data_IF_780642759575
#
_entry.id   IF_780642759575
#
_cell.length_a   1.000
_cell.length_b   1.000
_cell.length_c   1.000
_cell.angle_alpha   90.00
_cell.angle_beta   90.00
_cell.angle_gamma   90.00
#
_symmetry.space_group_name_H-M   'P 1'
#
loop_
_entity.id
_entity.type
_entity.pdbx_description
1 polymer ?
#
# COMPACT_ATOMS: atom_id res chain seq x y z
N UNK A 1 2.66 -21.99 -5.02
CA UNK A 1 1.30 -21.84 -3.73
C UNK A 1 1.34 -20.46 -3.93
N UNK A 2 0.23 -19.80 -4.21
CA UNK A 2 -0.70 -19.11 -4.58
C UNK A 2 -0.92 -18.25 -3.71
N UNK A 3 0.09 -17.85 -3.18
CA UNK A 3 -0.36 -16.12 -2.19
C UNK A 3 -0.24 -14.75 -2.59
N UNK A 4 0.64 -14.48 -4.32
CA UNK A 4 0.62 -13.17 -4.64
C UNK A 4 -0.62 -12.61 -5.19
N UNK A 5 -2.11 -13.24 -5.64
CA UNK A 5 -2.69 -13.15 -6.23
C UNK A 5 -4.33 -12.25 -4.96
N UNK A 6 -4.32 -12.71 -4.22
CA UNK A 6 -5.28 -12.15 -2.98
C UNK A 6 -5.32 -10.74 -2.31
N UNK A 7 -3.95 -9.94 -2.59
CA UNK A 7 -4.31 -8.82 -2.17
C UNK A 7 -4.43 -7.59 -3.76
N UNK A 8 -3.79 -8.41 -4.78
CA UNK A 8 -4.20 -7.12 -6.54
C UNK A 8 -5.92 -7.16 -6.21
N UNK A 9 -6.60 -8.84 -6.13
CA UNK A 9 -7.82 -8.95 -5.67
C UNK A 9 -8.26 -7.85 -4.47
N UNK A 10 -7.86 -7.82 -3.46
CA UNK A 10 -8.16 -7.01 -2.47
C UNK A 10 -8.41 -5.23 -2.94
N UNK A 11 -7.62 -5.00 -3.67
CA UNK A 11 -7.16 -3.61 -4.12
C UNK A 11 -8.62 -3.60 -5.01
N UNK A 12 -8.62 -4.43 -5.64
CA UNK A 12 -9.61 -4.50 -6.88
C UNK A 12 -10.87 -4.20 -5.99
N UNK A 13 -11.16 -5.21 -5.35
CA UNK A 13 -12.38 -5.05 -4.32
C UNK A 13 -12.64 -3.52 -3.78
N UNK A 14 -11.58 -2.65 -3.53
CA UNK A 14 -11.63 -1.39 -3.32
C UNK A 14 -11.93 -0.63 -4.72
N UNK A 15 -11.55 -1.13 -5.87
CA UNK A 15 -11.71 -0.90 -7.27
C UNK A 15 -13.02 -1.21 -7.90
N UNK A 16 -14.07 -2.37 -7.44
CA UNK A 16 -14.81 -2.89 -7.67
C UNK A 16 -16.38 -2.45 -7.14
N UNK A 17 -16.37 -1.69 -6.34
CA UNK A 17 -17.94 -1.42 -5.86
C UNK A 17 -18.47 -0.30 -6.88
N UNK A 18 -18.04 0.29 -7.92
CA UNK A 18 -18.72 0.67 -9.27
C UNK A 18 -18.94 -0.15 -10.44
N UNK A 19 -19.24 -0.93 -10.36
CA UNK A 19 -19.56 -1.96 -11.55
C UNK A 19 -20.90 -2.60 -11.03
N UNK A 20 -22.11 -2.40 -10.82
CA UNK A 20 -23.20 -3.18 -10.74
C UNK A 20 -23.22 -3.72 -12.10
N UNK A 21 -23.03 -4.79 -12.33
CA UNK A 21 -23.44 -5.71 -13.89
C UNK A 21 -22.39 -6.70 -14.35
N UNK A 22 -22.16 -7.56 -14.52
CA UNK A 22 -21.77 -8.85 -15.01
C UNK A 22 -20.42 -8.48 -16.61
N UNK A 23 -19.90 -7.23 -16.16
CA UNK A 23 -19.00 -6.96 -17.16
C UNK A 23 -17.48 -7.36 -17.37
N UNK A 24 -17.00 -7.36 -15.72
CA UNK A 24 -15.63 -7.56 -15.56
C UNK A 24 -15.08 -8.80 -15.07
N UNK A 25 -15.93 -9.63 -14.85
CA UNK A 25 -15.68 -11.32 -15.37
C UNK A 25 -15.67 -11.62 -16.32
N UNK A 26 -16.31 -10.87 -17.67
CA UNK A 26 -16.03 -11.85 -19.15
C UNK A 26 -14.80 -10.74 -19.61
N UNK A 27 -14.59 -9.64 -19.02
CA UNK A 27 -13.32 -9.28 -19.07
C UNK A 27 -12.01 -10.03 -19.01
N UNK A 28 -12.11 -10.32 -17.70
CA UNK A 28 -10.63 -11.38 -17.30
C UNK A 28 -11.07 -12.57 -17.88
N UNK A 29 -12.11 -13.40 -17.91
CA UNK A 29 -12.22 -14.20 -18.78
C UNK A 29 -11.61 -14.77 -20.21
N UNK A 30 -11.79 -13.50 -21.11
CA UNK A 30 -11.47 -13.27 -22.24
C UNK A 30 -9.76 -13.19 -22.21
N UNK A 31 -9.20 -12.43 -20.74
CA UNK A 31 -7.80 -12.06 -20.88
C UNK A 31 -7.21 -13.77 -20.57
N UNK A 32 -7.85 -14.44 -20.02
CA UNK A 32 -7.10 -15.49 -20.01
C UNK A 32 -7.28 -16.49 -21.25
N UNK A 33 -8.40 -16.59 -21.81
CA UNK A 33 -8.46 -16.88 -22.97
C UNK A 33 -7.37 -16.49 -23.97
N UNK A 34 -7.04 -15.14 -23.79
CA UNK A 34 -5.94 -14.67 -24.39
C UNK A 34 -4.00 -15.10 -24.38
N UNK A 35 -3.99 -15.28 -23.14
CA UNK A 35 -2.98 -15.65 -22.70
C UNK A 35 -2.69 -17.19 -23.00
N UNK A 36 -3.83 -18.09 -23.40
CA UNK A 36 -3.70 -19.47 -23.93
C UNK A 36 -3.01 -19.56 -25.10
N UNK A 37 -3.24 -18.13 -25.99
CA UNK A 37 -2.96 -17.94 -27.54
C UNK A 37 -1.57 -17.69 -27.98
N UNK A 38 -0.90 -16.58 -27.37
CA UNK A 38 0.38 -15.96 -27.72
C UNK A 38 1.07 -15.55 -26.68
N UNK A 39 2.32 -15.62 -27.62
CA UNK A 39 3.96 -15.54 -27.43
C UNK A 39 4.28 -15.05 -25.67
N UNK A 40 4.34 -15.40 -24.72
CA UNK A 40 4.61 -15.24 -23.06
C UNK A 40 5.21 -14.04 -22.57
N UNK A 41 6.39 -14.40 -23.05
CA UNK A 41 7.19 -13.05 -22.00
C UNK A 41 7.31 -11.90 -22.03
N UNK A 42 6.34 -10.96 -23.16
CA UNK A 42 6.40 -9.51 -23.55
C UNK A 42 4.89 -9.51 -22.57
N UNK A 43 3.95 -10.31 -22.92
CA UNK A 43 2.61 -10.49 -22.28
C UNK A 43 2.96 -10.53 -20.54
N UNK A 44 3.52 -11.37 -20.23
CA UNK A 44 3.70 -11.67 -18.72
C UNK A 44 4.43 -10.91 -18.12
N UNK A 45 5.43 -10.40 -18.67
CA UNK A 45 6.02 -8.62 -18.48
C UNK A 45 4.92 -7.61 -17.91
N UNK A 46 3.95 -7.56 -19.05
CA UNK A 46 3.41 -6.09 -18.63
C UNK A 46 2.19 -6.68 -18.13
N UNK A 47 1.98 -7.68 -17.90
CA UNK A 47 1.04 -7.96 -16.83
C UNK A 47 1.52 -8.30 -15.53
N UNK A 48 3.07 -8.73 -15.15
CA UNK A 48 3.29 -8.55 -13.90
C UNK A 48 3.35 -6.48 -13.52
N UNK A 49 3.56 -5.82 -14.56
CA UNK A 49 3.65 -4.48 -14.32
C UNK A 49 2.45 -3.51 -14.12
N UNK A 50 1.24 -4.42 -15.10
CA UNK A 50 0.06 -4.45 -13.88
C UNK A 50 -0.57 -4.86 -13.14
N UNK A 51 -0.33 -6.12 -12.61
CA UNK A 51 -0.18 -6.96 -11.80
C UNK A 51 0.71 -6.17 -9.86
N UNK A 52 1.45 -5.41 -10.14
CA UNK A 52 2.82 -5.22 -9.54
C UNK A 52 3.54 -4.25 -9.91
N UNK A 53 3.09 -2.71 -10.08
CA UNK A 53 3.31 -1.69 -10.57
C UNK A 53 4.85 -1.17 -9.94
N UNK A 54 5.02 -1.33 -8.45
CA UNK A 54 5.64 -1.26 -7.94
C UNK A 54 7.02 -1.85 -7.22
N UNK A 55 6.68 -3.18 -7.35
CA UNK A 55 7.74 -4.38 -7.32
C UNK A 55 8.79 -4.17 -8.94
N UNK A 56 8.01 -3.34 -9.60
CA UNK A 56 9.10 -3.58 -11.20
C UNK A 56 9.93 -2.28 -11.33
N UNK A 57 10.32 -1.72 -10.38
CA UNK A 57 10.34 -0.18 -10.28
C UNK A 57 12.38 -0.77 -10.60
N UNK A 58 12.53 -1.92 -9.18
CA UNK A 58 13.84 -2.56 -9.01
C UNK A 58 13.70 -3.82 -8.18
N UNK A 59 14.71 -5.02 -8.81
CA UNK A 59 14.61 -6.20 -8.15
C UNK A 59 14.61 -6.08 -6.48
N UNK A 60 15.29 -5.33 -6.19
CA UNK A 60 15.19 -5.15 -4.10
C UNK A 60 14.22 -4.44 -3.82
N UNK A 61 13.13 -3.70 -4.33
CA UNK A 61 12.12 -2.68 -3.75
C UNK A 61 11.24 -3.43 -2.89
N UNK A 62 10.93 -4.94 -3.31
CA UNK A 62 10.27 -5.60 -2.17
C UNK A 62 11.36 -5.67 -1.04
N UNK A 63 12.39 -6.18 -0.72
CA UNK A 63 13.42 -5.82 0.52
C UNK A 63 13.12 -4.68 1.02
N UNK A 64 13.77 -3.49 0.18
CA UNK A 64 13.33 -2.38 0.70
C UNK A 64 12.04 -1.90 1.32
N UNK A 65 11.11 -1.76 0.91
CA UNK A 65 9.33 -1.96 1.24
C UNK A 65 9.66 -2.69 2.82
N UNK A 66 9.81 -3.99 3.12
CA UNK A 66 9.67 -4.69 4.09
C UNK A 66 10.84 -3.99 5.35
N UNK A 67 12.12 -3.70 4.72
CA UNK A 67 12.81 -3.06 5.64
C UNK A 67 12.37 -1.93 6.48
N UNK A 68 11.70 -0.74 5.40
CA UNK A 68 11.37 0.41 5.88
C UNK A 68 9.47 0.17 6.81
N UNK A 69 9.36 -1.06 6.09
CA UNK A 69 8.40 -1.15 7.08
C UNK A 69 8.66 -2.02 8.61
N UNK A 70 9.46 -2.62 8.88
CA UNK A 70 9.78 -3.04 10.26
C UNK A 70 10.48 -1.35 10.34
N UNK A 71 10.70 -0.74 10.16
CA UNK A 71 11.32 0.88 10.74
C UNK A 71 9.78 1.19 11.59
N UNK A 72 8.98 1.20 10.49
CA UNK A 72 7.97 2.20 10.90
C UNK A 72 6.73 1.37 11.81
N UNK A 73 7.12 0.04 11.96
CA UNK A 73 6.41 -0.64 13.41
C UNK A 73 7.23 -0.20 14.31
N UNK A 74 8.47 0.01 14.35
CA UNK A 74 9.32 -0.16 15.70
C UNK A 74 9.24 1.37 15.97
N UNK A 75 9.18 2.37 15.06
CA UNK A 75 9.57 3.88 15.30
C UNK A 75 7.73 4.21 15.59
N UNK A 76 6.92 3.94 15.41
CA UNK A 76 5.55 4.54 14.91
C UNK A 76 5.92 5.43 14.18
N UNK A 77 6.30 6.06 13.15
CA UNK A 77 6.10 7.15 12.81
C UNK A 77 6.39 6.57 11.16
N UNK A 78 6.61 7.56 10.34
CA UNK A 78 6.62 8.08 8.68
C UNK A 78 7.99 7.80 8.51
N UNK A 79 8.62 8.21 9.63
CA UNK A 79 10.08 9.04 9.74
C UNK A 79 11.55 8.30 10.00
N UNK A 80 11.85 7.69 8.61
CA UNK A 80 12.42 6.02 8.88
C UNK A 80 14.22 7.02 8.46
N UNK A 81 15.04 6.89 9.72
CA UNK A 81 16.20 6.55 9.93
C UNK A 81 16.98 5.12 9.61
N UNK A 82 17.53 5.17 8.59
CA UNK A 82 18.10 3.73 8.27
C UNK A 82 19.72 4.59 8.53
N UNK A 83 20.41 2.86 8.51
CA UNK A 83 21.98 3.27 8.98
C UNK A 83 22.05 3.40 7.87
N UNK A 84 23.93 4.10 8.17
CA UNK A 84 24.72 4.03 6.06
C UNK A 84 24.91 2.90 5.86
N UNK A 85 25.12 1.20 6.37
CA UNK A 85 25.28 0.07 5.53
C UNK A 85 24.26 -0.13 4.82
N UNK A 86 23.00 0.25 5.25
CA UNK A 86 21.60 -0.40 4.61
C UNK A 86 21.34 0.28 3.85
N UNK A 87 21.38 1.64 4.05
CA UNK A 87 21.31 3.00 2.77
C UNK A 87 21.88 2.92 1.71
N UNK A 88 23.09 2.44 1.79
CA UNK A 88 24.40 2.08 0.63
C UNK A 88 24.21 0.94 0.03
N UNK A 89 23.59 -0.36 0.50
CA UNK A 89 23.21 -1.29 0.10
C UNK A 89 21.75 -1.47 -0.54
N UNK A 90 20.94 -0.56 -0.44
CA UNK A 90 19.46 0.39 -1.12
C UNK A 90 19.45 1.66 -1.53
N UNK A 91 20.94 1.86 -1.89
CA UNK A 91 20.98 3.22 -2.47
C UNK A 91 19.89 3.72 -3.92
N UNK A 92 20.18 2.20 -4.56
CA UNK A 92 20.25 2.63 -6.02
C UNK A 92 17.80 2.87 -5.93
N UNK A 93 17.56 1.26 -5.17
CA UNK A 93 15.91 1.35 -5.44
C UNK A 93 15.63 2.49 -4.48
N UNK A 94 16.00 2.92 -3.29
CA UNK A 94 16.10 3.90 -2.94
C UNK A 94 15.10 5.26 -3.33
N UNK A 95 16.96 5.54 -4.42
CA UNK A 95 16.73 6.87 -4.71
C UNK A 95 15.17 6.50 -6.01
N UNK A 96 14.86 5.50 -6.73
CA UNK A 96 14.30 5.20 -7.62
C UNK A 96 12.44 5.20 -7.27
N UNK A 97 12.36 4.92 -5.96
CA UNK A 97 11.59 4.91 -5.08
C UNK A 97 11.06 6.40 -4.87
N UNK A 98 11.99 7.35 -4.30
CA UNK A 98 11.88 8.80 -4.19
C UNK A 98 11.31 9.52 -5.69
N UNK A 99 12.26 9.09 -6.57
CA UNK A 99 11.86 9.49 -8.01
C UNK A 99 10.33 9.03 -8.63
N UNK A 100 9.68 8.20 -7.98
CA UNK A 100 8.42 7.42 -8.36
C UNK A 100 7.34 8.20 -7.56
N UNK A 101 8.14 8.92 -6.20
CA UNK A 101 7.21 9.78 -5.35
C UNK A 101 6.24 8.82 -4.65
N UNK A 102 6.95 7.57 -4.24
CA UNK A 102 6.89 6.49 -3.38
C UNK A 102 7.24 6.81 -1.75
N UNK A 103 8.78 7.74 -1.93
CA UNK A 103 9.39 8.06 -0.43
C UNK A 103 9.89 9.30 -0.92
N UNK A 104 9.77 9.92 0.23
CA UNK A 104 11.06 11.30 -0.40
C UNK A 104 11.82 11.19 1.31
N UNK A 105 13.26 11.91 0.29
CA UNK A 105 14.04 11.87 1.55
C UNK A 105 14.36 13.43 2.22
N UNK A 106 14.40 13.27 3.43
CA UNK A 106 14.37 14.86 3.95
C UNK A 106 15.72 14.62 4.31
N UNK A 107 16.27 16.09 4.25
CA UNK A 107 17.52 16.02 3.84
C UNK A 107 18.00 17.01 5.49
N UNK A 108 17.81 16.55 6.53
CA UNK A 108 18.51 17.33 7.85
C UNK A 108 20.00 17.95 7.48
N UNK A 109 19.81 19.05 7.11
CA UNK A 109 21.55 19.94 7.02
C UNK A 109 22.59 19.65 8.27
N UNK A 110 24.16 18.75 7.47
CA UNK A 110 24.77 18.21 8.53
C UNK A 110 24.51 16.79 8.83
N UNK A 111 23.83 15.95 8.08
CA UNK A 111 23.93 14.29 7.66
C UNK A 111 24.80 14.00 6.60
N UNK A 112 25.28 13.23 6.71
CA UNK A 112 25.89 12.40 5.27
C UNK A 112 25.09 11.89 4.56
N UNK A 113 23.61 11.34 5.04
CA UNK A 113 22.73 10.11 4.52
C UNK A 113 20.85 10.95 4.84
N UNK A 114 20.43 11.19 3.67
CA UNK A 114 19.10 11.70 4.00
C UNK A 114 18.09 10.91 5.38
N UNK A 115 17.50 11.52 5.82
CA UNK A 115 16.21 10.74 6.37
C UNK A 115 15.20 9.96 5.20
N UNK A 116 14.40 9.11 5.77
CA UNK A 116 13.19 8.91 4.99
C UNK A 116 11.94 8.99 5.31
N UNK A 117 11.04 9.76 4.60
CA UNK A 117 9.27 10.03 4.89
C UNK A 117 8.75 8.89 4.09
N UNK A 118 8.02 8.14 4.63
CA UNK A 118 7.31 7.37 4.03
C UNK A 118 5.81 8.15 3.85
N UNK A 119 5.64 9.30 2.83
CA UNK A 119 4.26 9.77 2.93
C UNK A 119 3.32 8.94 2.01
N UNK A 120 3.56 8.58 0.89
CA UNK A 120 3.05 8.30 0.31
C UNK A 120 1.67 6.26 0.42
N UNK A 121 0.66 6.90 0.33
CA UNK A 121 -0.10 6.15 1.30
C UNK A 121 -0.19 4.62 0.45
N UNK A 122 -0.11 4.31 -0.65
CA UNK A 122 -0.10 3.48 -1.86
C UNK A 122 1.33 2.39 -1.08
N UNK A 123 2.27 2.86 -0.94
CA UNK A 123 3.42 2.73 -0.60
C UNK A 123 3.29 1.93 0.62
N UNK A 124 2.82 2.70 1.45
CA UNK A 124 2.53 2.03 2.57
C UNK A 124 1.99 1.04 2.70
N UNK A 125 0.24 0.86 2.12
CA UNK A 125 -0.36 0.05 2.32
C UNK A 125 0.85 -1.18 1.34
N UNK A 126 1.01 -1.14 0.87
CA UNK A 126 2.53 -2.12 -0.01
C UNK A 126 3.44 -2.71 0.70
N UNK A 127 3.85 -1.89 1.00
CA UNK A 127 4.67 -1.89 2.79
C UNK A 127 4.23 -3.61 3.48
N UNK A 128 2.71 -3.18 4.15
CA UNK A 128 2.12 -3.81 4.85
C UNK A 128 1.96 -5.23 4.22
N UNK A 129 1.30 -5.08 2.99
CA UNK A 129 1.27 -6.20 2.65
C UNK A 129 1.99 -7.61 2.08
N UNK A 130 3.60 -6.89 2.07
CA UNK A 130 4.53 -7.51 1.41
C UNK A 130 4.98 -8.51 3.05
N UNK A 131 4.68 -7.90 3.95
CA UNK A 131 4.97 -8.23 5.69
C UNK A 131 4.11 -9.29 6.12
N UNK A 132 3.28 -10.03 5.19
CA UNK A 132 2.23 -11.17 5.06
C UNK A 132 1.08 -10.54 5.85
N UNK A 133 0.74 -9.41 6.49
CA UNK A 133 -0.23 -8.38 6.97
C UNK A 133 -1.62 -8.62 6.46
N UNK A 134 -2.40 -9.71 5.70
CA UNK A 134 -3.31 -9.96 5.03
C UNK A 134 -4.64 -10.13 6.01
N UNK A 135 -4.33 -11.16 6.58
CA UNK A 135 -5.56 -11.31 7.81
C UNK A 135 -5.88 -9.48 8.08
N UNK A 136 -5.00 -9.27 8.53
CA UNK A 136 -4.95 -8.00 9.49
C UNK A 136 -5.67 -6.79 8.81
N UNK A 137 -5.27 -6.53 7.39
CA UNK A 137 -5.32 -5.66 6.14
C UNK A 137 -6.74 -5.84 5.96
N UNK A 138 -6.94 -7.14 5.72
CA UNK A 138 -8.48 -7.78 5.21
C UNK A 138 -9.53 -7.36 6.77
N UNK A 139 -9.24 -7.60 7.33
CA UNK A 139 -9.99 -6.79 9.22
C UNK A 139 -10.68 -5.96 8.89
N UNK A 140 -9.43 -4.73 8.53
CA UNK A 140 -9.35 -3.24 8.76
C UNK A 140 -10.25 -2.54 7.46
N UNK A 141 -10.27 -3.47 6.14
CA UNK A 141 -10.99 -3.46 5.11
C UNK A 141 -12.60 -3.92 5.36
N UNK A 142 -12.89 -4.97 6.07
CA UNK A 142 -13.84 -5.06 6.26
C UNK A 142 -14.45 -4.52 7.88
N UNK A 143 -13.40 -3.84 8.36
CA UNK A 143 -14.06 -2.53 9.28
C UNK A 143 -14.62 -1.36 8.77
N UNK A 144 -14.17 -1.14 7.85
CA UNK A 144 -14.59 0.32 7.02
C UNK A 144 -15.53 0.05 5.88
N UNK A 145 -15.83 -1.15 5.52
CA UNK A 145 -16.98 -1.69 4.38
C UNK A 145 -18.27 -1.39 5.21
N UNK A 146 -18.23 -2.49 6.58
CA UNK A 146 -19.33 -2.71 7.29
C UNK A 146 -19.69 -1.73 8.26
N UNK A 147 -18.73 -0.17 8.49
CA UNK A 147 -19.34 0.84 9.76
C UNK A 147 -20.30 1.33 9.07
N UNK A 148 -20.96 1.66 9.71
CA UNK A 148 -22.28 2.70 9.77
C UNK A 148 -22.42 4.05 9.07
N UNK A 149 -23.18 4.47 8.14
CA UNK A 149 -22.56 5.62 7.73
C UNK A 149 -23.16 6.67 8.73
N UNK A 150 -21.99 7.77 8.57
CA UNK A 150 -22.18 8.68 9.36
C UNK A 150 -21.33 8.60 10.83
N UNK A 151 -20.58 7.46 11.38
CA UNK A 151 -19.78 6.80 12.01
C UNK A 151 -18.17 7.41 11.61
N UNK A 152 -17.82 8.14 13.13
CA UNK A 152 -16.73 8.40 13.27
C UNK A 152 -15.66 7.55 13.74
N UNK A 153 -14.37 6.80 12.71
CA UNK A 153 -13.08 6.01 13.12
C UNK A 153 -12.20 6.58 13.20
N UNK A 154 -11.60 6.35 14.91
CA UNK A 154 -10.15 6.97 14.89
C UNK A 154 -9.12 5.74 14.70
N UNK A 155 -8.01 6.02 14.06
CA UNK A 155 -7.02 5.33 13.91
C UNK A 155 -6.44 4.63 14.41
N UNK A 156 -6.13 5.28 16.25
CA UNK A 156 -5.96 4.71 17.32
C UNK A 156 -6.69 3.39 17.96
N UNK A 157 -8.02 3.33 17.70
CA UNK A 157 -8.62 2.32 18.05
C UNK A 157 -8.77 1.01 17.10
N UNK A 158 -8.59 1.73 15.82
CA UNK A 158 -8.50 0.57 15.11
C UNK A 158 -7.48 -0.01 15.01
N UNK A 159 -6.48 0.28 15.16
CA UNK A 159 -5.36 -0.16 15.36
C UNK A 159 -4.80 -1.25 16.34
N UNK A 160 -5.41 -0.83 17.57
CA UNK A 160 -5.51 -2.37 18.82
C UNK A 160 -5.60 -3.40 18.51
N UNK A 161 -7.23 -3.10 17.74
CA UNK A 161 -8.36 -3.96 17.36
C UNK A 161 -7.73 -5.13 16.27
N UNK A 162 -7.01 -4.73 15.09
CA UNK A 162 -6.22 -5.35 14.00
C UNK A 162 -4.78 -5.84 14.27
N UNK A 163 -4.09 -4.94 14.84
CA UNK A 163 -2.63 -5.20 15.54
C UNK A 163 -2.08 -4.60 13.96
N UNK A 164 -2.13 -3.55 13.45
CA UNK A 164 -1.68 -2.95 12.34
C UNK A 164 -0.97 -1.65 13.18
N UNK A 165 0.17 -0.70 12.28
CA UNK A 165 1.03 0.26 12.46
C UNK A 165 -0.30 1.51 12.41
N UNK A 166 -0.84 2.48 13.56
CA UNK A 166 -1.98 3.70 13.06
C UNK A 166 -0.92 3.98 11.80
N UNK A 167 0.48 4.67 11.26
CA UNK A 167 0.50 4.71 9.89
C UNK A 167 0.02 3.99 8.93
N UNK A 168 -0.40 2.52 9.07
CA UNK A 168 -1.22 2.30 7.96
C UNK A 168 -2.60 1.96 7.84
N UNK A 169 -3.27 2.04 8.99
CA UNK A 169 -4.84 2.92 8.76
C UNK A 169 -4.97 3.81 8.50
N UNK A 170 -3.81 4.94 8.85
CA UNK A 170 -3.96 6.24 7.89
C UNK A 170 -3.78 6.12 6.62
N UNK A 171 -3.30 5.09 6.10
CA UNK A 171 -2.96 5.70 4.69
C UNK A 171 -4.34 4.86 4.19
N UNK A 172 -4.84 3.66 4.74
CA UNK A 172 -6.19 3.28 4.42
C UNK A 172 -7.52 4.00 4.10
N UNK A 173 -7.20 5.26 5.08
CA UNK A 173 -8.15 6.56 5.04
C UNK A 173 -7.84 6.87 4.36
N UNK A 174 -6.85 8.14 3.89
CA UNK A 174 -6.46 9.01 2.43
C UNK A 174 -7.10 7.96 1.64
N UNK A 175 -6.76 6.60 1.28
CA UNK A 175 -6.94 6.12 0.00
C UNK A 175 -8.51 5.93 0.28
N UNK A 176 -9.44 5.79 1.02
CA UNK A 176 -10.67 5.66 0.82
C UNK A 176 -11.04 6.97 0.69
N UNK A 177 -10.83 8.53 1.06
CA UNK A 177 -11.05 9.31 1.29
C UNK A 177 -10.92 9.74 0.01
N UNK A 178 -9.71 9.67 -1.06
CA UNK A 178 -9.60 10.62 -1.85
C UNK A 178 -10.24 9.36 -3.21
N UNK A 179 -11.23 8.48 -2.79
CA UNK A 179 -11.72 7.41 -3.49
C UNK A 179 -13.38 8.41 -3.08
N UNK A 180 -13.62 9.36 -2.40
CA UNK A 180 -15.10 10.12 -1.99
C UNK A 180 -15.68 8.66 -1.14
N UNK A 181 -15.20 8.12 -0.85
CA UNK A 181 -16.15 7.36 -0.05
C UNK A 181 -15.96 7.55 2.05
N UNK A 182 -15.47 8.60 2.32
CA UNK A 182 -15.33 9.11 3.02
C UNK A 182 -14.60 11.03 3.15
N UNK A 183 -14.71 11.25 4.63
CA UNK A 183 -14.01 12.14 5.13
C UNK A 183 -13.00 11.54 6.18
N UNK A 184 -11.60 12.62 5.58
CA UNK A 184 -10.54 12.72 6.81
C UNK A 184 -10.05 13.65 7.72
N UNK A 185 -10.07 13.44 8.81
CA UNK A 185 -9.96 14.83 9.90
C UNK A 185 -8.63 14.51 10.12
N UNK A 186 -7.39 15.08 10.51
CA UNK A 186 -6.03 14.85 10.38
C UNK A 186 -6.00 16.04 11.78
N UNK A 187 -4.97 15.33 13.10
CA UNK A 187 -4.93 15.54 14.35
C UNK A 187 -3.43 15.43 14.03
N UNK A 188 -2.49 15.63 14.38
CA UNK A 188 -1.17 14.94 14.53
C UNK A 188 -0.92 13.97 13.95
N UNK A 189 -0.16 12.83 14.82
CA UNK A 189 -0.18 12.00 13.60
C UNK A 189 -1.48 10.78 13.81
N UNK A 190 -2.30 10.60 14.24
CA UNK A 190 -3.72 10.42 13.96
C UNK A 190 -4.57 10.78 13.03
N UNK A 191 -5.69 9.95 12.47
CA UNK A 191 -6.58 10.47 11.60
C UNK A 191 -7.93 10.08 12.34
N UNK A 192 -8.59 10.91 12.28
CA UNK A 192 -10.33 10.36 12.17
C UNK A 192 -10.55 9.87 10.70
N UNK A 193 -11.91 9.07 10.51
CA UNK A 193 -12.24 9.13 9.26
C UNK A 193 -13.98 9.36 9.40
N UNK A 194 -14.92 9.84 8.31
CA UNK A 194 -16.35 9.99 8.90
C UNK A 194 -16.49 9.06 7.47
N UNK A 195 -17.18 8.37 7.66
CA UNK A 195 -17.87 7.17 6.95
C UNK A 195 -19.10 7.72 5.79
N UNK A 196 -18.83 8.23 4.64
CA UNK A 196 -20.25 8.91 3.88
C UNK A 196 -20.66 8.00 3.33
N UNK A 197 -21.04 6.75 3.03
CA UNK A 197 -21.22 5.86 2.02
C UNK A 197 -21.35 4.26 2.41
#
# INVERSE_FOLDING_TARGET
MSVKLDWVLSLQRIGVSFCTGDGILGVLQTLNEIKAGINSNSIENRLRQLEDPISCIHSDVPSVAAVLYIALEDRKSTDVTLTDRVFDKYRRPLTMLNAENYIEFDGAAGSSYPDIIMGNPYFIIYSAALNNKNHEMNNLVAILDNSANGLWLEANDISQQVKLPVQVINAFFEVYSARGLGDISKMDSTYKYHVLA
#
